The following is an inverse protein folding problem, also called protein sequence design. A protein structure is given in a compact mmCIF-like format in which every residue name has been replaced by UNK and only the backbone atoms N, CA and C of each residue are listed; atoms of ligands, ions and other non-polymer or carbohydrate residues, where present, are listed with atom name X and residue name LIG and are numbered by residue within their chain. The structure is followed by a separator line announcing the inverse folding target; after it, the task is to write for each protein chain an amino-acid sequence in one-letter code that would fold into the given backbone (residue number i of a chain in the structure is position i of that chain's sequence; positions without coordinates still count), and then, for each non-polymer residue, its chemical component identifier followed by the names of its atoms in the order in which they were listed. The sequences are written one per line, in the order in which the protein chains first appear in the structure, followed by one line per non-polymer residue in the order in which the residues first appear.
data_IF_984067274325
#
_entry.id   IF_984067274325
#
_cell.length_a   1.000
_cell.length_b   1.000
_cell.length_c   1.000
_cell.angle_alpha   90.00
_cell.angle_beta   90.00
_cell.angle_gamma   90.00
#
_symmetry.space_group_name_H-M   'P 1'
#
loop_
_entity.id
_entity.type
_entity.pdbx_description
1 polymer ?
#
# COMPACT_ATOMS: atom_id res chain seq x y z
N UNK A 1 -22.89 19.52 21.42
CA UNK A 1 -22.90 18.70 22.87
C UNK A 1 -23.22 17.80 22.63
N UNK A 2 -22.86 16.43 22.30
CA UNK A 2 -21.77 15.62 22.61
C UNK A 2 -21.17 15.37 21.50
N UNK A 3 -19.96 14.56 21.72
CA UNK A 3 -19.19 14.34 20.71
C UNK A 3 -19.05 12.75 20.56
N UNK A 4 -19.50 12.62 19.33
CA UNK A 4 -19.30 11.10 18.66
C UNK A 4 -18.45 10.91 18.93
N UNK A 5 -17.41 10.25 19.79
CA UNK A 5 -16.06 10.14 20.21
C UNK A 5 -16.35 8.26 20.08
N UNK A 6 -15.22 7.37 19.25
CA UNK A 6 -15.03 6.26 18.72
C UNK A 6 -15.72 5.27 18.15
N UNK A 7 -15.25 5.05 17.14
CA UNK A 7 -14.58 3.86 16.34
C UNK A 7 -13.70 3.90 16.10
N UNK A 8 -12.65 4.29 16.15
CA UNK A 8 -11.35 4.32 15.35
C UNK A 8 -10.72 2.93 15.79
N UNK A 9 -11.32 1.89 15.86
CA UNK A 9 -10.56 0.38 15.76
C UNK A 9 -9.28 0.55 14.68
N UNK A 10 -8.10 0.87 15.38
CA UNK A 10 -6.93 0.17 15.12
C UNK A 10 -6.42 -0.97 15.56
N UNK A 11 -7.40 -1.67 14.43
CA UNK A 11 -6.79 -2.87 14.69
C UNK A 11 -5.61 -3.32 13.36
N UNK A 12 -4.11 -2.62 14.18
CA UNK A 12 -3.14 -2.74 13.43
C UNK A 12 -2.53 -4.24 14.05
N UNK A 13 -2.96 -5.21 13.77
CA UNK A 13 -2.48 -6.45 14.43
C UNK A 13 -0.74 -5.96 13.46
N UNK A 14 0.02 -5.76 14.64
CA UNK A 14 1.40 -5.51 13.57
C UNK A 14 1.76 -6.36 12.35
N UNK A 15 2.56 -6.30 11.13
CA UNK A 15 2.17 -6.84 10.21
C UNK A 15 2.85 -8.62 10.35
N UNK A 16 2.17 -9.42 10.25
CA UNK A 16 2.72 -10.77 9.74
C UNK A 16 3.54 -10.96 8.58
N UNK A 17 4.89 -10.02 8.72
CA UNK A 17 6.03 -10.36 7.70
C UNK A 17 5.49 -12.01 7.09
N UNK A 18 5.65 -12.85 8.15
CA UNK A 18 5.48 -14.32 7.70
C UNK A 18 4.76 -14.68 7.02
N UNK A 19 3.19 -14.04 7.30
CA UNK A 19 2.31 -14.56 6.71
C UNK A 19 2.19 -13.83 5.22
N UNK A 20 2.64 -12.76 5.06
CA UNK A 20 2.96 -11.69 4.18
C UNK A 20 3.47 -13.02 3.08
N UNK A 21 4.86 -13.50 3.74
CA UNK A 21 6.09 -14.04 2.72
C UNK A 21 5.37 -15.79 2.59
N UNK A 22 4.73 -16.60 3.86
CA UNK A 22 3.37 -17.43 2.91
C UNK A 22 3.17 -17.21 1.68
N UNK A 23 2.17 -16.20 1.95
CA UNK A 23 1.18 -15.79 1.04
C UNK A 23 1.67 -15.42 0.17
N UNK A 24 2.75 -14.53 -0.42
CA UNK A 24 3.39 -14.46 -1.82
C UNK A 24 4.06 -15.59 -2.25
N UNK A 25 4.56 -16.17 -1.64
CA UNK A 25 5.18 -17.98 -2.07
C UNK A 25 4.08 -18.87 -3.07
N UNK A 26 3.17 -19.10 -2.10
CA UNK A 26 1.60 -19.22 -2.49
C UNK A 26 0.73 -18.88 -3.75
N UNK A 27 1.05 -17.81 -4.04
CA UNK A 27 0.95 -17.08 -5.55
C UNK A 27 1.97 -17.41 -6.00
N UNK A 28 2.92 -17.09 -6.00
CA UNK A 28 3.92 -17.54 -7.21
C UNK A 28 3.93 -18.66 -7.74
N UNK A 29 3.62 -19.69 -6.95
CA UNK A 29 3.92 -21.20 -7.11
C UNK A 29 2.54 -21.42 -8.01
N UNK A 30 1.46 -20.75 -7.58
CA UNK A 30 -0.11 -21.29 -8.47
C UNK A 30 -0.11 -20.03 -9.52
N UNK A 31 0.71 -19.14 -9.80
CA UNK A 31 0.60 -18.01 -10.96
C UNK A 31 1.73 -17.89 -11.46
N UNK A 32 1.92 -18.65 -12.60
CA UNK A 32 3.62 -18.56 -13.32
C UNK A 32 3.65 -17.28 -13.75
N UNK A 33 2.84 -16.52 -14.10
CA UNK A 33 3.07 -15.24 -15.15
C UNK A 33 2.98 -14.03 -14.07
N UNK A 34 2.91 -14.30 -12.81
CA UNK A 34 3.01 -13.03 -11.36
C UNK A 34 4.42 -13.46 -10.95
N UNK A 35 5.22 -14.44 -11.10
CA UNK A 35 6.38 -15.07 -10.25
C UNK A 35 7.31 -13.80 -10.38
N UNK A 36 7.79 -13.51 -11.16
CA UNK A 36 9.16 -12.41 -11.27
C UNK A 36 8.72 -12.16 -10.38
N UNK A 37 6.96 -11.29 -10.26
CA UNK A 37 7.22 -9.72 -9.22
C UNK A 37 6.67 -10.61 -7.72
N UNK A 38 6.39 -11.62 -7.82
CA UNK A 38 6.23 -12.36 -6.38
C UNK A 38 7.59 -12.71 -5.86
N UNK A 39 8.55 -13.20 -6.72
CA UNK A 39 9.95 -13.03 -5.96
C UNK A 39 10.62 -12.26 -5.63
N UNK A 40 10.69 -11.04 -6.43
CA UNK A 40 10.73 -9.09 -5.77
C UNK A 40 10.11 -8.87 -4.79
N UNK A 41 8.99 -9.11 -4.34
CA UNK A 41 8.55 -8.62 -3.48
C UNK A 41 8.85 -9.78 -2.17
N UNK A 42 8.73 -11.19 -2.25
CA UNK A 42 9.31 -11.46 -1.41
C UNK A 42 10.93 -11.22 -0.79
N UNK A 43 11.73 -11.01 -1.90
CA UNK A 43 13.00 -10.36 -1.40
C UNK A 43 12.90 -9.09 -0.73
N UNK A 44 12.13 -7.91 -1.10
CA UNK A 44 11.90 -6.71 -0.79
C UNK A 44 11.01 -7.19 1.20
N UNK A 45 10.41 -8.31 1.42
CA UNK A 45 10.07 -8.88 3.06
C UNK A 45 11.66 -8.68 3.61
N UNK A 46 12.29 -9.21 3.55
CA UNK A 46 13.61 -9.65 4.13
C UNK A 46 14.45 -8.10 4.15
N UNK A 47 14.10 -7.08 3.39
CA UNK A 47 14.18 -5.60 3.90
C UNK A 47 13.53 -5.14 4.34
N UNK A 48 12.07 -5.13 4.51
CA UNK A 48 11.20 -4.59 5.08
C UNK A 48 10.57 -4.91 6.54
N UNK A 49 11.03 -5.68 6.76
CA UNK A 49 10.89 -6.66 8.12
C UNK A 49 11.65 -6.22 9.02
N UNK A 50 13.25 -5.73 8.73
CA UNK A 50 14.22 -4.83 9.63
C UNK A 50 13.83 -4.03 9.68
N UNK A 51 13.17 -3.16 8.40
CA UNK A 51 13.45 -1.71 8.71
C UNK A 51 12.34 -1.35 9.32
N UNK A 52 11.07 -1.86 9.62
CA UNK A 52 9.69 -1.74 10.57
C UNK A 52 10.25 -1.29 11.95
N UNK A 53 10.98 -2.72 12.43
CA UNK A 53 11.52 -2.81 13.42
C UNK A 53 12.45 -1.66 13.69
N UNK A 54 13.10 -1.52 12.94
CA UNK A 54 14.66 -0.16 13.09
C UNK A 54 13.63 1.07 13.21
N UNK A 55 12.75 1.52 12.74
CA UNK A 55 11.96 2.91 12.51
C UNK A 55 11.27 2.89 14.01
N UNK A 56 10.48 1.52 13.96
CA UNK A 56 10.11 1.85 15.95
C UNK A 56 11.57 2.34 16.59
N UNK A 57 12.33 1.56 16.69
CA UNK A 57 12.75 1.40 18.13
C UNK A 57 13.60 3.18 17.68
N UNK A 58 14.07 3.64 16.58
CA UNK A 58 14.84 5.00 16.11
C UNK A 58 14.55 6.18 16.28
N UNK A 59 12.68 5.99 15.77
CA UNK A 59 11.89 7.33 15.88
C UNK A 59 12.26 8.23 15.41
N UNK A 60 12.53 8.13 13.88
CA UNK A 60 12.92 9.22 13.50
C UNK A 60 12.11 10.60 13.27
N UNK A 61 12.84 11.77 13.34
CA UNK A 61 11.23 13.05 13.68
C UNK A 61 10.71 13.37 11.91
N UNK A 62 9.84 13.60 12.04
CA UNK A 62 9.44 13.72 10.48
C UNK A 62 9.93 14.65 9.48
N UNK A 63 10.66 15.67 9.58
CA UNK A 63 11.58 16.41 8.95
C UNK A 63 12.72 15.77 8.53
N UNK A 64 13.19 14.70 9.51
CA UNK A 64 14.74 13.74 9.21
C UNK A 64 14.29 12.67 8.49
N UNK A 65 12.47 12.35 8.51
CA UNK A 65 12.53 10.70 7.95
C UNK A 65 12.81 10.60 6.44
N UNK A 66 12.66 11.84 5.53
CA UNK A 66 13.29 11.36 4.20
C UNK A 66 14.89 10.77 4.10
N UNK A 67 15.82 11.70 4.31
CA UNK A 67 16.84 10.94 4.61
C UNK A 67 17.01 9.37 5.75
N UNK A 68 16.52 9.44 6.75
CA UNK A 68 16.51 8.22 7.62
C UNK A 68 16.02 7.32 6.39
N UNK A 69 15.00 7.31 5.48
CA UNK A 69 14.85 6.17 4.76
C UNK A 69 15.73 6.24 3.43
N UNK A 70 15.74 7.25 3.07
CA UNK A 70 17.04 7.34 1.90
C UNK A 70 18.12 6.41 2.36
N UNK A 71 18.72 6.96 3.69
CA UNK A 71 20.75 6.21 4.20
C UNK A 71 20.27 4.57 4.84
N UNK A 72 18.72 4.47 4.93
CA UNK A 72 18.48 2.90 5.46
C UNK A 72 18.52 2.01 5.05
N UNK A 73 17.36 2.47 3.75
CA UNK A 73 16.57 1.27 3.62
C UNK A 73 16.41 1.15 2.04
N UNK A 74 16.70 2.43 1.32
CA UNK A 74 17.17 2.25 -0.23
C UNK A 74 18.42 1.77 -0.71
N UNK A 75 19.72 1.30 0.17
CA UNK A 75 20.62 0.51 -0.57
C UNK A 75 20.38 -0.67 -0.13
N UNK A 76 19.58 -1.49 0.73
CA UNK A 76 18.99 -2.92 0.84
C UNK A 76 17.80 -3.20 -0.34
N UNK A 77 16.78 -2.01 -0.19
CA UNK A 77 15.94 -2.41 -1.69
C UNK A 77 16.57 -2.24 -2.90
N UNK A 78 17.65 -1.65 -3.22
CA UNK A 78 18.25 -1.57 -4.56
C UNK A 78 19.29 -3.01 -4.90
N UNK A 79 19.62 -3.40 -3.64
CA UNK A 79 20.10 -5.02 -3.71
C UNK A 79 19.33 -6.40 -4.35
N UNK A 80 18.19 -5.85 -2.96
CA UNK A 80 17.15 -6.87 -3.37
C UNK A 80 16.95 -6.61 -5.08
N UNK A 81 16.27 -5.82 -5.10
CA UNK A 81 16.04 -5.54 -6.44
C UNK A 81 16.94 -6.41 -7.66
N UNK A 82 18.11 -5.77 -7.80
CA UNK A 82 19.07 -6.17 -8.06
C UNK A 82 19.47 -7.98 -8.53
N UNK A 83 18.79 -8.13 -7.01
CA UNK A 83 18.84 -9.73 -6.92
C UNK A 83 18.20 -10.34 -7.57
N UNK A 84 16.74 -10.09 -7.31
CA UNK A 84 15.45 -11.19 -7.12
C UNK A 84 14.70 -10.01 -8.17
N UNK A 85 14.72 -9.29 -8.75
CA UNK A 85 13.96 -8.24 -10.30
C UNK A 85 13.86 -8.67 -11.19
N UNK A 86 12.74 -8.27 -11.44
CA UNK A 86 12.88 -8.28 -13.06
C UNK A 86 14.17 -7.61 -14.00
N UNK A 87 14.17 -8.25 -14.37
CA UNK A 87 15.65 -7.38 -15.19
C UNK A 87 15.83 -6.27 -15.56
N UNK A 88 15.04 -5.66 -16.58
CA UNK A 88 14.49 -4.67 -16.67
C UNK A 88 14.57 -3.65 -15.51
N UNK A 89 14.07 -3.91 -14.47
CA UNK A 89 14.16 -3.31 -13.15
C UNK A 89 15.08 -3.20 -12.24
N UNK A 90 16.25 -4.37 -12.66
CA UNK A 90 17.20 -4.36 -12.20
C UNK A 90 18.32 -3.66 -12.66
N UNK A 91 18.42 -3.69 -13.65
CA UNK A 91 19.06 -2.75 -14.70
C UNK A 91 19.02 -1.12 -14.52
N UNK A 92 17.56 -1.25 -14.38
CA UNK A 92 17.38 0.84 -14.42
C UNK A 92 17.54 0.92 -12.86
N UNK A 93 17.71 0.16 -12.24
CA UNK A 93 17.91 0.80 -10.77
C UNK A 93 19.50 0.61 -10.39
N UNK A 94 20.50 0.26 -11.30
CA UNK A 94 22.14 0.51 -11.18
C UNK A 94 22.30 2.13 -12.08
N UNK A 95 21.34 2.34 -13.03
CA UNK A 95 21.89 3.62 -13.53
C UNK A 95 21.90 4.72 -12.79
N UNK A 96 22.90 5.75 -12.69
CA UNK A 96 22.68 7.07 -12.10
C UNK A 96 21.42 7.18 -11.79
N UNK A 97 20.81 7.80 -11.02
CA UNK A 97 19.50 8.46 -10.69
C UNK A 97 19.97 9.62 -9.21
N UNK A 98 18.76 10.38 -9.45
CA UNK A 98 18.82 12.00 -8.68
C UNK A 98 19.19 11.62 -6.96
N UNK A 99 19.64 12.14 -6.41
CA UNK A 99 19.39 12.11 -4.84
C UNK A 99 18.52 11.37 -3.97
N UNK A 100 18.67 9.83 -3.63
CA UNK A 100 17.50 9.06 -2.44
C UNK A 100 16.99 10.12 -2.04
N UNK A 101 17.52 10.58 -1.28
CA UNK A 101 16.83 11.70 0.06
C UNK A 101 15.68 12.78 -1.16
N UNK A 102 15.89 12.86 -2.08
CA UNK A 102 14.88 13.70 -2.92
C UNK A 102 14.03 12.70 -3.26
N UNK A 103 14.24 11.56 -3.56
CA UNK A 103 13.24 10.78 -4.47
C UNK A 103 11.95 10.31 -3.22
N UNK A 104 12.61 10.45 -1.77
CA UNK A 104 11.96 9.76 -0.79
C UNK A 104 11.25 11.33 -0.36
N UNK A 105 11.58 12.18 -0.22
CA UNK A 105 10.87 13.77 -0.05
C UNK A 105 9.97 13.59 -0.54
N UNK A 106 10.11 13.76 -2.20
CA UNK A 106 8.95 13.38 -2.95
C UNK A 106 7.56 12.86 -2.14
N UNK A 107 8.09 11.41 -2.75
CA UNK A 107 7.20 10.59 -2.32
C UNK A 107 6.53 11.03 -0.93
N UNK A 108 7.10 10.98 -0.16
CA UNK A 108 6.27 11.49 1.40
C UNK A 108 5.10 12.94 0.87
N UNK A 109 5.58 13.44 -0.17
CA UNK A 109 4.77 14.48 0.11
C UNK A 109 3.81 14.45 -1.07
N UNK A 110 4.00 13.42 -2.19
CA UNK A 110 3.41 13.26 -3.26
C UNK A 110 3.18 13.35 -4.36
N UNK A 111 4.06 14.13 -4.86
CA UNK A 111 5.36 14.32 -6.00
C UNK A 111 5.08 13.58 -6.84
N UNK A 112 4.97 13.76 -8.13
CA UNK A 112 5.21 12.62 -9.32
C UNK A 112 6.65 12.60 -9.42
N UNK A 113 6.99 11.63 -9.71
CA UNK A 113 8.77 11.22 -9.99
C UNK A 113 8.40 10.39 -11.12
N UNK A 114 9.83 9.96 -11.86
CA UNK A 114 10.42 9.35 -12.48
C UNK A 114 9.29 7.66 -12.14
N UNK A 115 9.51 6.14 -12.73
CA UNK A 115 9.26 5.46 -12.65
C UNK A 115 9.80 4.48 -11.60
N UNK A 116 11.52 4.92 -11.64
CA UNK A 116 12.23 4.22 -10.84
C UNK A 116 12.51 4.54 -9.47
N UNK A 117 12.38 5.93 -9.60
CA UNK A 117 12.73 7.04 -8.10
C UNK A 117 11.29 6.51 -7.44
N UNK A 118 10.12 6.62 -8.12
CA UNK A 118 8.91 6.60 -7.51
C UNK A 118 8.98 5.07 -6.72
N UNK A 119 9.28 4.22 -7.70
CA UNK A 119 9.39 2.68 -7.16
C UNK A 119 10.15 2.50 -5.95
N UNK A 120 11.76 2.98 -6.02
CA UNK A 120 12.58 3.02 -4.92
C UNK A 120 12.12 3.95 -3.46
N UNK A 121 11.51 5.10 -3.49
CA UNK A 121 10.95 5.75 -2.82
C UNK A 121 9.94 4.11 -2.13
N UNK A 122 8.61 4.18 -2.99
CA UNK A 122 7.85 3.80 -2.06
C UNK A 122 8.16 2.08 -1.57
N UNK A 123 9.23 1.28 -2.17
CA UNK A 123 9.59 0.03 -1.83
C UNK A 123 10.59 0.67 -0.61
N UNK A 124 11.18 1.53 -0.10
CA UNK A 124 12.06 2.18 1.07
C UNK A 124 11.23 2.97 1.86
N UNK A 125 9.78 3.52 1.21
CA UNK A 125 9.36 4.29 2.49
C UNK A 125 8.02 3.26 3.48
N UNK A 126 6.97 2.57 2.47
CA UNK A 126 6.23 1.42 3.15
C UNK A 126 6.25 0.96 4.48
N UNK A 127 7.61 0.02 4.83
CA UNK A 127 7.37 -0.60 6.08
C UNK A 127 7.57 0.46 7.13
N UNK A 128 8.64 1.62 6.94
CA UNK A 128 8.81 2.63 7.86
C UNK A 128 7.18 3.09 7.86
N UNK A 129 6.81 3.17 7.20
CA UNK A 129 5.51 4.14 7.58
C UNK A 129 4.49 3.07 7.94
N UNK A 130 4.26 1.89 7.56
CA UNK A 130 3.15 1.30 7.71
C UNK A 130 3.30 1.04 9.35
N UNK A 131 4.65 1.01 9.98
CA UNK A 131 5.04 0.60 11.31
C UNK A 131 4.95 1.88 11.77
N UNK A 132 5.31 3.11 11.78
CA UNK A 132 5.19 4.40 12.40
C UNK A 132 3.89 4.98 12.50
N UNK A 133 3.05 4.20 11.58
CA UNK A 133 1.77 4.66 12.26
C UNK A 133 1.40 6.83 11.67
N UNK A 134 0.25 7.07 12.93
CA UNK A 134 0.01 8.40 12.62
C UNK A 134 1.63 9.12 13.27
N UNK A 135 2.62 8.82 13.37
CA UNK A 135 3.44 9.28 14.40
C UNK A 135 4.73 9.81 13.10
N UNK A 136 4.33 9.30 12.17
CA UNK A 136 5.11 9.70 10.65
C UNK A 136 4.52 10.84 10.23
N UNK A 137 3.30 11.54 10.82
CA UNK A 137 3.57 13.20 10.87
C UNK A 137 2.95 13.66 9.14
N UNK A 138 2.69 12.88 7.90
CA UNK A 138 3.34 13.16 6.52
C UNK A 138 2.25 14.59 6.08
N UNK A 139 2.70 15.54 5.06
CA UNK A 139 2.00 16.37 4.54
C UNK A 139 0.57 15.91 4.22
N UNK A 140 -0.78 16.51 4.52
CA UNK A 140 -1.68 15.85 4.06
C UNK A 140 -2.19 17.02 2.69
N UNK A 141 -2.40 16.90 1.52
CA UNK A 141 -3.44 17.58 0.82
C UNK A 141 -5.12 16.41 0.92
N UNK A 142 -5.39 17.34 1.12
CA UNK A 142 -7.23 16.68 1.29
C UNK A 142 -7.65 16.70 -0.48
N UNK A 143 -7.61 15.34 -0.37
CA UNK A 143 -8.23 14.74 -2.19
C UNK A 143 -9.77 14.25 -1.62
N UNK A 144 -10.51 14.37 -2.29
CA UNK A 144 -11.74 13.52 -2.19
C UNK A 144 -11.59 12.34 -2.62
N UNK A 145 -11.39 11.26 -1.54
CA UNK A 145 -11.34 10.26 -1.61
C UNK A 145 -10.36 9.30 -0.80
N UNK A 146 -9.20 10.18 -0.74
CA UNK A 146 -7.98 9.67 0.12
C UNK A 146 -7.55 9.32 0.93
N UNK A 147 -6.78 9.04 1.15
CA UNK A 147 -6.45 8.74 2.69
C UNK A 147 -6.15 9.64 3.69
N UNK A 148 -7.31 9.21 4.92
CA UNK A 148 -7.10 10.40 6.09
C UNK A 148 -6.26 10.64 6.27
N UNK A 149 -4.67 9.88 6.48
CA UNK A 149 -3.76 9.76 6.91
C UNK A 149 -2.75 11.08 6.39
N UNK A 150 -2.95 10.23 4.83
CA UNK A 150 -1.32 10.98 4.10
C UNK A 150 -1.90 11.67 2.60
N UNK A 151 -3.45 11.81 2.96
CA UNK A 151 -4.44 12.32 1.77
C UNK A 151 -3.86 11.28 -0.17
N UNK A 152 -3.42 10.12 0.49
CA UNK A 152 -2.39 9.50 -1.07
C UNK A 152 -3.80 8.86 -1.55
N UNK A 153 -3.92 8.41 -2.76
CA UNK A 153 -4.98 7.66 -3.45
C UNK A 153 -5.18 5.94 -2.87
N UNK A 154 -6.13 5.26 -3.22
CA UNK A 154 -6.53 4.04 -2.70
C UNK A 154 -6.02 2.80 -3.86
N UNK A 155 -4.86 2.02 -3.32
CA UNK A 155 -4.31 0.92 -4.27
C UNK A 155 -5.36 -0.51 -4.31
N UNK A 156 -5.89 -0.84 -2.81
CA UNK A 156 -7.20 -1.67 -2.89
C UNK A 156 -7.65 -1.17 -2.14
N UNK A 157 -8.70 -2.46 -2.46
CA UNK A 157 -10.12 -2.08 -1.18
C UNK A 157 -9.91 -3.66 -0.88
N UNK A 158 -10.71 -3.63 0.51
CA UNK A 158 -10.15 -5.24 1.42
C UNK A 158 -12.15 -5.12 2.04
N UNK A 159 -12.50 -6.64 1.41
CA UNK A 159 -13.69 -6.45 2.28
C UNK A 159 -13.26 -7.42 3.67
N UNK A 160 -12.96 -7.37 5.21
CA UNK A 160 -12.41 -8.22 6.09
C UNK A 160 -13.82 -9.01 6.04
N UNK A 161 -12.92 -10.30 6.91
CA UNK A 161 -14.29 -11.37 7.36
C UNK A 161 -14.47 -11.04 8.70
N UNK A 162 -15.79 -10.58 8.80
CA UNK A 162 -16.78 -10.35 10.17
C UNK A 162 -16.69 -11.27 10.86
N UNK A 163 -15.75 -11.74 11.62
CA UNK A 163 -16.03 -12.71 12.60
C UNK A 163 -17.13 -12.95 13.43
N UNK A 164 -18.14 -12.11 12.88
CA UNK A 164 -19.51 -12.31 13.46
C UNK A 164 -20.57 -12.57 12.47
N UNK A 165 -21.31 -13.55 12.48
CA UNK A 165 -22.11 -14.18 11.35
C UNK A 165 -23.64 -13.11 10.89
N UNK A 166 -24.04 -12.05 11.91
CA UNK A 166 -24.95 -10.85 11.64
C UNK A 166 -24.26 -9.62 11.05
N UNK A 167 -22.99 -9.48 11.12
CA UNK A 167 -22.81 -8.45 10.58
C UNK A 167 -21.60 -8.08 9.77
N UNK A 168 -21.87 -7.26 8.48
CA UNK A 168 -21.12 -7.15 7.19
C UNK A 168 -19.81 -6.35 7.28
N UNK A 169 -18.70 -6.94 7.29
CA UNK A 169 -17.35 -6.30 7.66
C UNK A 169 -17.33 -5.05 6.60
N UNK A 170 -16.68 -3.84 7.17
CA UNK A 170 -16.57 -2.67 6.64
C UNK A 170 -15.61 -3.18 5.36
N UNK A 171 -16.25 -2.21 4.38
CA UNK A 171 -15.01 -2.05 2.86
C UNK A 171 -14.07 -1.35 3.85
N UNK A 172 -12.75 -1.65 3.95
CA UNK A 172 -11.63 -0.33 4.07
C UNK A 172 -10.98 -0.64 2.19
N UNK A 173 -10.25 0.29 2.51
CA UNK A 173 -9.42 0.98 1.30
C UNK A 173 -8.01 0.92 1.94
N UNK A 174 -6.93 0.65 1.22
CA UNK A 174 -5.15 0.33 1.46
C UNK A 174 -5.12 1.70 0.94
N UNK A 175 -3.78 2.40 1.66
CA UNK A 175 -3.40 3.37 0.97
C UNK A 175 -2.05 3.25 0.08
N UNK A 176 -2.19 3.60 -1.49
CA UNK A 176 -0.88 3.27 -1.62
C UNK A 176 0.18 4.19 -1.50
N UNK A 177 0.22 5.22 -0.46
CA UNK A 177 1.34 5.58 0.41
C UNK A 177 1.98 5.16 1.13
N UNK A 178 1.20 5.61 2.45
CA UNK A 178 1.51 4.96 3.77
C UNK A 178 1.47 3.57 4.19
N UNK A 179 0.52 2.75 3.53
CA UNK A 179 -0.04 1.39 3.83
C UNK A 179 -0.91 1.41 4.62
N UNK A 180 -1.64 2.76 5.31
CA UNK A 180 -2.78 2.38 5.99
C UNK A 180 -3.74 2.26 5.68
N UNK A 181 -4.92 1.70 6.68
CA UNK A 181 -6.42 1.07 6.35
C UNK A 181 -7.32 2.44 6.67
N UNK A 182 -8.52 2.45 6.17
CA UNK A 182 -9.39 3.14 6.65
C UNK A 182 -10.47 2.79 6.09
N UNK A 183 -11.82 2.37 6.99
CA UNK A 183 -13.15 2.78 6.46
C UNK A 183 -14.18 3.64 5.17
N UNK A 184 -14.54 3.38 4.69
CA UNK A 184 -15.19 3.71 3.59
C UNK A 184 -16.65 2.66 3.23
N UNK A 185 -17.15 4.13 2.52
CA UNK A 185 -18.44 3.58 2.13
C UNK A 185 -18.91 2.92 1.16
N UNK A 186 -19.22 1.72 0.87
CA UNK A 186 -19.38 0.58 0.38
C UNK A 186 -20.16 0.95 -1.47
N UNK A 187 -21.12 1.86 -0.81
CA UNK A 187 -22.01 2.40 -2.11
C UNK A 187 -21.16 3.67 -2.61
N UNK A 188 -20.08 3.80 -2.75
CA UNK A 188 -19.17 5.01 -3.26
C UNK A 188 -18.26 4.59 -4.42
N UNK A 189 -17.72 5.29 -5.39
CA UNK A 189 -16.63 4.96 -5.44
C UNK A 189 -15.53 5.68 -5.11
N UNK A 190 -14.46 5.00 -4.61
CA UNK A 190 -13.24 5.02 -3.92
C UNK A 190 -12.35 5.88 -4.31
N UNK A 191 -12.71 6.86 -5.66
CA UNK A 191 -12.17 7.58 -5.92
C UNK A 191 -12.75 9.07 -5.77
N UNK A 192 -13.69 8.84 -6.27
CA UNK A 192 -14.37 10.02 -6.63
C UNK A 192 -15.59 10.34 -5.92
N UNK A 193 -15.88 9.37 -4.71
CA UNK A 193 -17.36 9.46 -4.24
C UNK A 193 -18.55 9.26 -4.75
N UNK A 194 -18.55 8.97 -5.89
CA UNK A 194 -19.46 8.68 -6.93
C UNK A 194 -20.72 7.95 -6.31
N UNK A 195 -22.35 7.98 -6.11
CA UNK A 195 -22.89 7.22 -5.65
C UNK A 195 -24.14 6.30 -6.50
N UNK A 196 -23.80 7.15 -7.84
CA UNK A 196 -24.87 6.32 -8.68
C UNK A 196 -24.15 5.22 -8.96
N UNK A 197 -25.12 3.99 -8.66
CA UNK A 197 -25.21 2.69 -9.71
C UNK A 197 -25.02 2.85 -11.17
N UNK A 198 -25.58 3.66 -11.75
CA UNK A 198 -25.24 3.71 -12.87
C UNK A 198 -24.59 3.83 -13.72
N UNK A 199 -23.44 4.65 -12.76
CA UNK A 199 -21.74 5.16 -13.33
C UNK A 199 -20.92 4.33 -13.03
N UNK A 200 -21.25 2.95 -12.20
CA UNK A 200 -20.42 2.39 -11.92
C UNK A 200 -20.46 0.48 -11.86
N UNK A 201 -19.42 -0.20 -12.65
CA UNK A 201 -19.50 -1.29 -12.79
C UNK A 201 -18.94 -2.28 -12.15
N UNK A 202 -19.02 -3.47 -11.51
CA UNK A 202 -18.44 -4.69 -11.00
C UNK A 202 -17.78 -5.66 -12.02
N UNK A 203 -16.76 -5.82 -11.93
CA UNK A 203 -16.32 -6.74 -12.99
C UNK A 203 -15.87 -8.15 -11.91
N UNK A 204 -16.38 -9.39 -12.25
CA UNK A 204 -15.32 -10.32 -11.19
C UNK A 204 -15.07 -12.13 -12.41
N UNK A 205 -14.50 -12.62 -11.82
CA UNK A 205 -14.02 -13.98 -12.62
C UNK A 205 -14.12 -14.74 -11.34
N UNK A 206 -15.38 -15.63 -10.88
CA UNK A 206 -15.79 -16.46 -9.83
C UNK A 206 -15.38 -17.85 -9.81
N UNK A 207 -14.72 -17.80 -11.68
CA UNK A 207 -14.22 -18.98 -11.53
C UNK A 207 -12.78 -19.46 -10.88
N UNK A 208 -11.99 -18.67 -12.14
CA UNK A 208 -10.38 -18.84 -11.78
C UNK A 208 -9.94 -17.53 -10.39
N UNK A 209 -10.46 -16.68 -10.20
CA UNK A 209 -10.32 -15.47 -9.06
C UNK A 209 -11.68 -15.15 -8.15
N UNK A 210 -12.11 -15.90 -7.47
CA UNK A 210 -13.38 -15.88 -6.52
C UNK A 210 -13.08 -14.90 -5.78
N UNK A 211 -11.91 -14.57 -5.36
CA UNK A 211 -11.81 -13.73 -4.19
C UNK A 211 -11.99 -11.90 -4.69
N UNK A 212 -11.83 -12.02 -5.58
CA UNK A 212 -11.24 -10.61 -6.76
C UNK A 212 -12.73 -10.19 -7.55
N UNK A 213 -12.58 -9.17 -7.39
CA UNK A 213 -13.63 -7.87 -8.01
C UNK A 213 -12.57 -6.62 -8.27
N UNK A 214 -13.39 -6.09 -9.40
CA UNK A 214 -12.88 -4.73 -10.14
C UNK A 214 -14.11 -3.68 -10.22
N UNK A 215 -13.56 -2.91 -8.88
CA UNK A 215 -15.01 -1.86 -9.37
C UNK A 215 -14.79 -1.01 -10.09
N UNK A 216 -14.63 -0.61 -11.44
CA UNK A 216 -15.25 0.73 -12.12
C UNK A 216 -15.80 1.72 -12.17
N UNK A 217 -15.24 3.22 -12.35
CA UNK A 217 -15.92 4.07 -12.35
C UNK A 217 -15.63 5.14 -13.57
N UNK A 218 -17.31 5.52 -14.38
CA UNK A 218 -16.96 5.83 -15.35
C UNK A 218 -16.86 7.48 -15.47
N UNK A 219 -17.49 8.11 -14.15
CA UNK A 219 -17.30 9.20 -13.96
C UNK A 219 -15.78 10.00 -14.06
N UNK A 220 -14.80 8.99 -12.65
CA UNK A 220 -13.24 9.29 -12.85
C UNK A 220 -12.76 8.55 -14.01
N UNK A 221 -13.66 7.42 -14.33
CA UNK A 221 -12.60 6.72 -15.68
C UNK A 221 -11.27 5.67 -14.74
N UNK A 222 -11.34 5.74 -12.99
CA UNK A 222 -10.63 4.87 -12.34
C UNK A 222 -11.59 3.60 -12.23
N UNK A 223 -10.65 2.55 -11.63
CA UNK A 223 -11.16 1.53 -11.20
C UNK A 223 -10.35 0.83 -9.94
N UNK A 224 -10.24 -0.02 -9.25
CA UNK A 224 -10.00 -0.68 -8.08
C UNK A 224 -10.25 -1.75 -7.77
N UNK A 225 -9.17 -3.10 -7.26
CA UNK A 225 -9.49 -4.35 -6.88
C UNK A 225 -9.85 -3.74 -5.92
N UNK A 226 -10.79 -5.15 -5.81
CA UNK A 226 -10.89 -5.52 -4.48
C UNK A 226 -10.87 -6.96 -4.05
N UNK A 227 -10.49 -6.98 -2.64
CA UNK A 227 -9.98 -8.40 -2.45
C UNK A 227 -11.02 -8.68 -1.31
N UNK A 228 -11.86 -9.71 -1.46
CA UNK A 228 -13.01 -10.14 -0.42
C UNK A 228 -12.08 -11.20 0.65
N UNK A 229 -11.93 -11.34 1.59
CA UNK A 229 -11.06 -11.84 2.62
C UNK A 229 -12.19 -12.90 2.81
N UNK A 230 -13.26 -13.04 3.08
CA UNK A 230 -14.28 -13.80 2.92
C UNK A 230 -14.22 -15.20 2.52
N UNK A 231 -13.07 -15.36 1.03
CA UNK A 231 -13.25 -16.55 0.00
C UNK A 231 -11.66 -16.90 0.01
#
# INVERSE_FOLDING_TARGET
MKRSDRLETEHVAAPPWEARRRRANELRDRWPHAAEMLRLYVALLDVHEPAARAALADRPAPDALADYIAARVIPAVVAATVAAGPVALARAVREPLGPPGAAVAAWLAGEPQPPVEEYLARAASVPVLESLGAVAALPRARQAGGCPRCGGPPQLSYVAESGELLLTAPRQLMCARCGGFWVHDRLSCAGCRERSSATRSIFSDDERLPALSVDACERCRRYLITVDGRK
#
